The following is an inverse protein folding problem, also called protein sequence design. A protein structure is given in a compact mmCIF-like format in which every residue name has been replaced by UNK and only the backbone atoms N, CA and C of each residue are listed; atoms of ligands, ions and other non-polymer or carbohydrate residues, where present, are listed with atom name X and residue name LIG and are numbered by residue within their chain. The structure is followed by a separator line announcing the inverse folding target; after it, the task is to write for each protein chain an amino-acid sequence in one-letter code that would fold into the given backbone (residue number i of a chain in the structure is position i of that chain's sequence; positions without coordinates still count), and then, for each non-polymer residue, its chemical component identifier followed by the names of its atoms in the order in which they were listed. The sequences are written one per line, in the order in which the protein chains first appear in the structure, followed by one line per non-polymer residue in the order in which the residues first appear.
data_IF_247344477929
#
_entry.id   IF_247344477929
#
_cell.length_a   1.000
_cell.length_b   1.000
_cell.length_c   1.000
_cell.angle_alpha   90.00
_cell.angle_beta   90.00
_cell.angle_gamma   90.00
#
_symmetry.space_group_name_H-M   'P 1'
#
loop_
_entity.id
_entity.type
_entity.pdbx_description
1 polymer ?
#
# COMPACT_ATOMS: atom_id res chain seq x y z
N UNK A 1 -18.76 -5.99 -41.74
CA UNK A 1 -18.64 -6.17 -40.56
C UNK A 1 -19.04 -4.98 -39.59
N UNK A 2 -19.68 -5.60 -38.52
CA UNK A 2 -20.34 -4.55 -37.37
C UNK A 2 -19.09 -3.96 -37.20
N UNK A 3 -19.14 -2.52 -37.08
CA UNK A 3 -18.32 -1.44 -36.40
C UNK A 3 -18.82 -1.09 -34.37
N UNK A 4 -18.35 -2.11 -33.62
CA UNK A 4 -18.49 -2.13 -32.74
C UNK A 4 -17.13 -0.89 -32.03
N UNK A 5 -18.41 0.02 -31.22
CA UNK A 5 -17.77 0.86 -30.34
C UNK A 5 -17.20 0.44 -29.37
N UNK A 6 -16.20 0.81 -28.67
CA UNK A 6 -16.15 0.14 -26.88
C UNK A 6 -16.14 1.48 -26.53
N UNK A 7 -16.83 1.01 -24.99
CA UNK A 7 -16.64 1.95 -24.05
C UNK A 7 -15.86 2.00 -23.03
N UNK A 8 -15.58 2.57 -22.39
CA UNK A 8 -14.81 2.87 -20.70
C UNK A 8 -15.72 3.28 -19.61
N UNK A 9 -15.59 2.02 -18.92
CA UNK A 9 -16.82 2.41 -17.54
C UNK A 9 -15.92 2.06 -16.06
N UNK A 10 -15.86 2.94 -15.25
CA UNK A 10 -14.95 3.06 -14.41
C UNK A 10 -15.83 3.55 -13.21
N UNK A 11 -15.69 3.86 -11.94
CA UNK A 11 -16.62 4.53 -10.63
C UNK A 11 -16.00 5.74 -10.39
N UNK A 12 -16.93 6.78 -9.32
CA UNK A 12 -16.43 8.09 -9.56
C UNK A 12 -15.28 8.17 -8.14
N UNK A 13 -14.46 7.07 -8.36
CA UNK A 13 -13.19 7.29 -7.37
C UNK A 13 -12.34 8.72 -7.41
N UNK A 14 -12.13 9.78 -6.35
CA UNK A 14 -11.24 10.82 -6.83
C UNK A 14 -9.96 10.68 -7.55
N UNK A 15 -9.14 9.40 -7.77
CA UNK A 15 -8.40 9.48 -8.56
C UNK A 15 -8.53 9.32 -9.96
N UNK A 16 -9.96 9.27 -10.54
CA UNK A 16 -10.31 8.63 -11.77
C UNK A 16 -11.18 9.99 -12.33
N UNK A 17 -11.59 10.73 -11.30
CA UNK A 17 -12.28 12.01 -11.62
C UNK A 17 -11.25 13.06 -11.46
N UNK A 18 -10.07 13.17 -11.28
CA UNK A 18 -8.69 13.90 -11.19
C UNK A 18 -8.56 14.42 -12.83
N UNK A 19 -8.35 15.50 -12.91
CA UNK A 19 -8.30 16.45 -14.11
C UNK A 19 -7.41 16.09 -15.22
N UNK A 20 -6.23 15.14 -14.43
CA UNK A 20 -4.74 14.78 -15.59
C UNK A 20 -5.58 13.28 -15.88
N UNK A 21 -6.52 12.46 -15.39
CA UNK A 21 -6.86 11.92 -15.87
C UNK A 21 -8.32 11.46 -17.12
N UNK A 22 -9.01 12.72 -16.58
CA UNK A 22 -10.02 13.04 -18.05
C UNK A 22 -9.10 13.77 -18.76
N UNK A 23 -8.44 14.30 -19.05
CA UNK A 23 -7.64 14.55 -19.75
C UNK A 23 -6.62 13.88 -20.74
N UNK A 24 -6.19 12.73 -19.81
CA UNK A 24 -5.55 11.46 -20.89
C UNK A 24 -6.56 10.77 -21.83
N UNK A 25 -7.98 10.77 -20.87
CA UNK A 25 -8.80 9.89 -21.46
C UNK A 25 -9.69 10.50 -22.91
N UNK A 26 -9.62 11.99 -22.86
CA UNK A 26 -10.21 13.18 -24.25
C UNK A 26 -8.77 13.15 -25.14
N UNK A 27 -7.68 13.13 -24.82
CA UNK A 27 -6.43 13.17 -25.52
C UNK A 27 -6.78 11.65 -26.14
N UNK A 28 -7.50 10.83 -25.93
CA UNK A 28 -6.62 9.37 -26.59
C UNK A 28 -8.10 8.94 -27.52
N UNK A 29 -9.19 9.74 -26.95
CA UNK A 29 -10.44 9.34 -27.74
C UNK A 29 -11.25 8.75 -27.17
N UNK A 30 -10.97 7.93 -25.74
CA UNK A 30 -11.52 7.24 -25.02
C UNK A 30 -13.22 7.51 -25.05
N UNK A 31 -14.14 6.74 -25.30
CA UNK A 31 -15.76 7.38 -25.10
C UNK A 31 -15.45 6.62 -23.23
N UNK A 32 -16.18 7.48 -22.42
CA UNK A 32 -16.45 7.28 -21.08
C UNK A 32 -17.90 7.12 -20.66
N UNK A 33 -18.41 6.10 -20.35
CA UNK A 33 -19.86 5.92 -19.61
C UNK A 33 -20.10 6.72 -17.80
N UNK A 34 -20.47 7.67 -17.96
CA UNK A 34 -20.81 8.30 -16.73
C UNK A 34 -21.46 7.44 -15.52
N UNK A 35 -20.58 7.18 -14.14
CA UNK A 35 -21.21 6.57 -13.24
C UNK A 35 -22.14 7.21 -12.58
N UNK A 36 -22.96 7.16 -11.68
CA UNK A 36 -23.89 7.68 -10.80
C UNK A 36 -23.66 7.50 -9.52
N UNK A 37 -23.54 8.45 -8.89
CA UNK A 37 -23.11 8.37 -7.33
C UNK A 37 -23.12 7.09 -6.61
N UNK A 38 -22.65 6.79 -5.79
CA UNK A 38 -22.89 5.13 -4.97
C UNK A 38 -23.44 4.11 -5.38
N UNK A 39 -22.92 4.10 -6.83
CA UNK A 39 -24.31 2.73 -7.40
C UNK A 39 -22.91 1.71 -7.74
N UNK A 40 -22.63 0.67 -6.25
CA UNK A 40 -21.36 -0.01 -6.40
C UNK A 40 -22.16 -1.55 -7.46
N UNK A 41 -23.85 -1.19 -7.33
CA UNK A 41 -24.47 -2.54 -8.50
C UNK A 41 -24.04 -2.36 -9.57
N UNK A 42 -24.35 -1.22 -10.30
CA UNK A 42 -23.88 -0.81 -11.41
C UNK A 42 -22.33 -0.61 -12.00
N UNK A 43 -21.52 -0.81 -11.50
CA UNK A 43 -19.97 -1.41 -11.04
C UNK A 43 -19.62 -2.88 -11.57
N UNK A 44 -18.91 -3.13 -12.79
CA UNK A 44 -18.98 -4.20 -13.00
C UNK A 44 -17.89 -4.90 -12.07
N UNK A 45 -17.06 -4.39 -12.15
CA UNK A 45 -15.80 -4.61 -11.01
C UNK A 45 -16.63 -4.97 -9.31
N UNK A 46 -17.54 -4.23 -9.16
CA UNK A 46 -17.98 -4.37 -7.41
C UNK A 46 -18.95 -5.16 -7.53
N UNK A 47 -20.08 -5.91 -8.59
CA UNK A 47 -20.82 -6.41 -8.59
C UNK A 47 -20.59 -7.75 -9.16
N UNK A 48 -19.28 -8.22 -9.72
CA UNK A 48 -19.52 -9.50 -11.08
C UNK A 48 -17.94 -9.92 -10.28
N UNK A 49 -16.95 -9.25 -10.34
CA UNK A 49 -15.48 -9.16 -10.19
C UNK A 49 -15.12 -9.33 -8.54
N UNK A 50 -15.44 -9.02 -7.64
CA UNK A 50 -14.83 -8.92 -6.24
C UNK A 50 -15.14 -10.04 -5.71
N UNK A 51 -16.88 -9.97 -6.08
CA UNK A 51 -17.87 -11.54 -4.61
C UNK A 51 -16.60 -12.62 -5.40
N UNK A 52 -16.22 -13.23 -6.62
CA UNK A 52 -15.88 -14.09 -7.32
C UNK A 52 -14.34 -14.65 -6.31
N UNK A 53 -13.17 -13.01 -6.56
CA UNK A 53 -12.04 -13.19 -6.25
C UNK A 53 -12.18 -13.46 -4.91
N UNK A 54 -13.73 -12.70 -3.75
CA UNK A 54 -13.06 -13.42 -2.61
C UNK A 54 -13.22 -14.24 -2.44
N UNK A 55 -14.25 -15.27 -2.99
CA UNK A 55 -14.75 -16.26 -2.98
C UNK A 55 -13.10 -17.13 -3.18
N UNK A 56 -12.68 -17.14 -3.93
CA UNK A 56 -11.21 -17.59 -4.19
C UNK A 56 -10.59 -17.45 -3.08
N UNK A 57 -10.23 -16.31 -2.75
CA UNK A 57 -9.38 -15.92 -1.68
C UNK A 57 -9.62 -16.29 -0.38
N UNK A 58 -10.93 -16.99 0.09
CA UNK A 58 -10.92 -17.38 1.32
C UNK A 58 -10.25 -18.76 1.79
N UNK A 59 -9.55 -18.18 3.33
CA UNK A 59 -8.64 -19.22 3.98
C UNK A 59 -7.26 -18.78 3.26
N UNK A 60 -6.63 -18.05 2.24
CA UNK A 60 -5.44 -17.18 2.46
C UNK A 60 -5.71 -16.37 3.15
N UNK A 61 -4.95 -16.35 4.18
CA UNK A 61 -4.76 -15.29 5.39
C UNK A 61 -3.61 -14.40 4.55
N UNK A 62 -3.50 -12.99 4.47
CA UNK A 62 -2.62 -12.10 4.12
C UNK A 62 -1.60 -12.06 5.68
N UNK A 63 -0.60 -12.56 4.83
CA UNK A 63 0.45 -12.52 5.73
C UNK A 63 1.41 -11.47 6.08
N UNK A 64 0.26 -10.68 6.57
CA UNK A 64 0.81 -9.75 7.13
C UNK A 64 2.07 -9.82 7.92
N UNK A 65 3.80 -8.91 7.11
CA UNK A 65 4.54 -9.33 7.89
C UNK A 65 4.36 -8.03 8.93
N UNK A 66 3.85 -8.21 10.02
CA UNK A 66 4.24 -7.56 11.19
C UNK A 66 5.80 -7.24 11.41
N UNK A 67 6.16 -6.00 10.86
CA UNK A 67 7.21 -5.46 10.85
C UNK A 67 7.62 -6.07 12.69
N UNK A 68 8.96 -6.08 13.81
CA UNK A 68 8.71 -6.34 15.18
C UNK A 68 8.89 -4.81 15.45
N UNK A 69 8.38 -4.30 16.20
CA UNK A 69 8.42 -3.36 16.70
C UNK A 69 8.94 -2.92 18.41
N UNK A 70 9.96 -2.84 18.35
CA UNK A 70 11.11 -2.47 19.43
C UNK A 70 12.21 -3.04 19.46
N UNK A 71 13.06 -2.97 18.66
CA UNK A 71 14.13 -3.31 19.03
C UNK A 71 15.11 -1.89 19.04
N UNK A 72 15.11 -1.37 19.84
CA UNK A 72 16.14 -0.03 20.23
C UNK A 72 17.39 -0.73 20.79
N UNK A 73 18.46 -0.01 19.87
CA UNK A 73 19.84 -0.50 19.84
C UNK A 73 20.29 0.40 21.08
N UNK A 74 20.70 -0.36 22.22
CA UNK A 74 20.85 -0.22 23.53
C UNK A 74 22.14 0.62 23.48
N UNK A 75 21.72 1.76 24.18
CA UNK A 75 22.41 3.19 24.52
C UNK A 75 23.98 2.33 25.14
N UNK A 76 24.75 2.06 24.72
CA UNK A 76 26.04 1.97 25.44
C UNK A 76 26.79 3.23 26.01
N UNK A 77 26.69 2.25 27.72
CA UNK A 77 26.75 3.06 28.24
C UNK A 77 28.25 2.96 28.61
N UNK A 78 28.89 4.23 28.70
CA UNK A 78 30.19 4.66 28.45
C UNK A 78 30.60 5.00 29.98
N UNK A 79 30.54 4.00 30.85
CA UNK A 79 31.35 4.10 32.44
C UNK A 79 32.33 3.83 32.27
N UNK A 80 33.06 4.86 32.22
CA UNK A 80 34.63 5.78 32.92
C UNK A 80 35.31 4.67 33.40
N UNK A 81 35.71 3.55 33.26
CA UNK A 81 36.88 2.73 34.08
C UNK A 81 38.15 3.62 34.77
N UNK A 82 37.30 3.38 36.54
CA UNK A 82 38.22 4.27 37.17
C UNK A 82 39.79 3.93 37.59
N UNK A 83 40.84 4.75 37.08
CA UNK A 83 42.48 4.29 37.94
C UNK A 83 42.25 4.20 39.13
N UNK A 84 42.93 2.87 38.95
CA UNK A 84 42.97 2.23 39.73
C UNK A 84 44.51 2.23 39.94
N UNK A 85 45.24 2.62 41.25
CA UNK A 85 46.90 2.75 41.00
C UNK A 85 47.20 1.69 41.80
N UNK A 86 47.94 0.84 41.51
CA UNK A 86 48.66 -0.48 42.23
C UNK A 86 49.80 0.17 42.90
N UNK A 87 49.32 -0.43 44.37
CA UNK A 87 50.35 0.65 45.20
C UNK A 87 51.33 -0.88 45.55
N UNK A 88 52.59 -0.76 45.55
CA UNK A 88 53.87 -1.26 46.37
C UNK A 88 53.98 -2.88 45.57
N UNK A 89 55.61 -2.65 45.60
CA UNK A 89 56.65 -3.65 46.11
C UNK A 89 57.90 -3.65 45.16
N UNK A 90 59.54 -3.15 45.18
CA UNK A 90 60.01 -3.84 46.56
C UNK A 90 60.70 -4.94 45.86
N UNK A 91 62.29 -4.56 45.28
CA UNK A 91 62.72 -5.36 44.85
C UNK A 91 64.34 -4.86 45.12
N UNK A 92 64.91 -5.18 46.35
CA UNK A 92 66.50 -5.24 46.54
C UNK A 92 67.30 -6.17 45.77
#
# INVERSE_FOLDING_TARGET
MANRDWYFHFNNAPCHMANSTKEFLAKKGIKVIDHPPYSPDLAPADFFYFPVMKKSARGRGDRRQERPEGVDPGREDHRKTGSVRPSGSGLR
#
